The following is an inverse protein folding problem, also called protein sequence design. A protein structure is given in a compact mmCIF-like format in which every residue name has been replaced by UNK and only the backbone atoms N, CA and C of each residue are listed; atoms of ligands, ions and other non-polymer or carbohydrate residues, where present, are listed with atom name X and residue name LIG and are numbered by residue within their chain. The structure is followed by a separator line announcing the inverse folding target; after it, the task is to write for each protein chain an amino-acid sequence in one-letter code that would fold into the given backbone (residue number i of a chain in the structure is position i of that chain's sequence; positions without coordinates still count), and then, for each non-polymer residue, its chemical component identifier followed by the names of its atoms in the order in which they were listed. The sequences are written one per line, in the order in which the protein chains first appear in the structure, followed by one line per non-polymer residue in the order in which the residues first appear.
data_IF_068096285126
#
_entry.id   IF_068096285126
#
_cell.length_a   1.000
_cell.length_b   1.000
_cell.length_c   1.000
_cell.angle_alpha   90.00
_cell.angle_beta   90.00
_cell.angle_gamma   90.00
#
_symmetry.space_group_name_H-M   'P 1'
#
loop_
_entity.id
_entity.type
_entity.pdbx_description
1 polymer ?
#
# COMPACT_ATOMS: atom_id res chain seq x y z
N UNK A 1 23.84 -20.28 42.38
CA UNK A 1 22.79 -19.48 42.03
C UNK A 1 22.20 -19.23 40.70
N UNK A 2 20.85 -19.18 40.44
CA UNK A 2 19.65 -19.17 39.31
C UNK A 2 20.11 -18.11 38.52
N UNK A 3 20.59 -17.36 37.07
CA UNK A 3 19.95 -16.29 36.91
C UNK A 3 19.14 -16.82 35.51
N UNK A 4 17.86 -17.14 36.43
CA UNK A 4 16.57 -17.34 35.60
C UNK A 4 15.62 -15.97 34.85
N UNK A 5 15.96 -15.31 34.68
CA UNK A 5 16.02 -13.56 34.15
C UNK A 5 15.82 -13.48 32.61
N UNK A 6 16.62 -14.58 31.74
CA UNK A 6 16.18 -14.36 30.40
C UNK A 6 15.59 -14.97 30.12
N UNK A 7 14.68 -16.16 30.40
CA UNK A 7 13.97 -16.74 29.98
C UNK A 7 12.63 -16.27 29.61
N UNK A 8 12.40 -14.92 30.36
CA UNK A 8 11.01 -14.52 30.41
C UNK A 8 10.56 -13.88 29.60
N UNK A 9 11.56 -13.09 28.66
CA UNK A 9 11.00 -11.75 27.69
C UNK A 9 10.77 -12.49 26.33
N UNK A 10 10.98 -13.46 26.35
CA UNK A 10 10.58 -13.87 24.63
C UNK A 10 9.28 -14.87 24.95
N UNK A 11 7.82 -14.51 25.59
CA UNK A 11 7.09 -15.31 25.95
C UNK A 11 5.65 -14.45 25.98
N UNK A 12 6.31 -13.19 26.53
CA UNK A 12 4.85 -11.90 26.73
C UNK A 12 4.59 -11.40 25.52
N UNK A 13 3.43 -11.41 24.89
CA UNK A 13 3.01 -10.46 23.86
C UNK A 13 2.84 -11.08 22.01
N UNK A 14 2.05 -11.77 21.91
CA UNK A 14 1.43 -12.21 20.73
C UNK A 14 0.17 -12.46 21.42
N UNK A 15 -0.61 -13.08 22.19
CA UNK A 15 -1.93 -13.03 22.36
C UNK A 15 -2.83 -11.60 22.94
N UNK A 16 -2.02 -10.44 23.48
CA UNK A 16 -2.86 -9.50 23.93
C UNK A 16 -3.24 -9.00 22.99
N UNK A 17 -1.75 -8.40 22.02
CA UNK A 17 -2.25 -8.10 20.79
C UNK A 17 -3.24 -8.32 19.61
N UNK A 18 -3.69 -9.35 19.75
CA UNK A 18 -4.80 -10.44 18.49
C UNK A 18 -6.28 -9.46 19.43
N UNK A 19 -6.46 -9.84 20.70
CA UNK A 19 -7.44 -9.80 21.54
C UNK A 19 -7.94 -8.25 21.49
N UNK A 20 -7.04 -6.89 21.40
CA UNK A 20 -7.02 -5.67 21.64
C UNK A 20 -7.15 -5.36 19.82
N UNK A 21 -7.19 -6.02 18.65
CA UNK A 21 -7.28 -5.81 17.28
C UNK A 21 -8.88 -6.29 16.73
N UNK A 22 -8.88 -7.19 17.24
CA UNK A 22 -10.44 -7.71 16.94
C UNK A 22 -11.47 -7.13 17.90
N UNK A 23 -11.60 -6.72 18.88
CA UNK A 23 -12.89 -5.98 19.72
C UNK A 23 -13.03 -4.83 19.31
N UNK A 24 -11.72 -3.89 18.54
CA UNK A 24 -11.66 -2.11 18.00
C UNK A 24 -12.36 -2.39 16.39
N UNK A 25 -11.78 -3.61 15.78
CA UNK A 25 -12.09 -3.89 14.29
C UNK A 25 -14.04 -3.98 14.57
N UNK A 26 -14.52 -5.03 14.97
CA UNK A 26 -15.71 -5.21 15.13
C UNK A 26 -16.55 -3.40 15.45
N UNK A 27 -16.17 -3.04 15.82
CA UNK A 27 -16.70 -1.64 16.65
C UNK A 27 -16.76 -0.71 15.61
N UNK A 28 -15.64 -0.35 14.44
CA UNK A 28 -15.73 0.46 13.48
C UNK A 28 -16.53 0.08 12.44
N UNK A 29 -17.05 -1.38 12.37
CA UNK A 29 -17.97 -1.77 11.37
C UNK A 29 -19.62 -1.83 11.94
N UNK A 30 -19.45 -1.22 13.10
CA UNK A 30 -21.07 -0.91 13.68
C UNK A 30 -21.21 1.00 13.52
N UNK A 31 -20.10 1.44 13.21
CA UNK A 31 -20.13 2.94 12.28
C UNK A 31 -21.27 3.30 11.31
N UNK A 32 -21.32 4.79 11.05
CA UNK A 32 -22.30 4.76 9.78
C UNK A 32 -22.22 3.74 8.76
N UNK A 33 -23.39 3.45 8.23
CA UNK A 33 -23.37 2.60 7.01
C UNK A 33 -22.80 2.46 6.07
N UNK A 34 -21.91 3.75 4.80
CA UNK A 34 -21.08 4.04 4.58
C UNK A 34 -19.83 3.34 4.21
N UNK A 35 -19.25 4.22 5.88
CA UNK A 35 -17.72 3.33 6.14
C UNK A 35 -17.94 1.98 6.51
N UNK A 36 -18.84 1.34 7.04
CA UNK A 36 -18.67 0.35 7.43
C UNK A 36 -18.68 -0.69 6.15
N UNK A 37 -19.75 -0.73 4.98
CA UNK A 37 -19.26 -1.19 3.65
C UNK A 37 -18.13 -1.23 2.93
N UNK A 38 -17.65 -0.15 3.26
CA UNK A 38 -16.10 0.35 2.63
C UNK A 38 -14.83 -0.35 3.25
N UNK A 39 -15.38 -0.62 4.43
CA UNK A 39 -14.21 -1.29 5.34
C UNK A 39 -14.21 -2.46 5.40
N UNK A 40 -15.54 -3.23 5.01
CA UNK A 40 -15.81 -4.24 5.06
C UNK A 40 -15.29 -4.92 3.16
N UNK A 41 -15.14 -4.18 2.60
CA UNK A 41 -14.85 -4.87 1.61
C UNK A 41 -13.59 -4.28 1.22
N UNK A 42 -12.54 -3.79 1.89
CA UNK A 42 -11.51 -3.42 2.19
C UNK A 42 -10.98 -4.86 2.93
N UNK A 43 -11.23 -5.39 3.93
CA UNK A 43 -11.31 -6.51 5.15
C UNK A 43 -11.18 -7.88 4.13
N UNK A 44 -12.24 -7.82 3.39
CA UNK A 44 -12.36 -9.15 2.52
C UNK A 44 -11.09 -8.88 1.23
N UNK A 45 -10.80 -7.85 0.57
CA UNK A 45 -9.66 -8.21 0.07
C UNK A 45 -8.64 -8.42 0.56
N UNK A 46 -8.14 -8.11 1.49
CA UNK A 46 -7.10 -8.39 2.43
C UNK A 46 -7.09 -9.79 2.47
N UNK A 47 -8.47 -10.26 3.19
CA UNK A 47 -8.22 -11.99 3.41
C UNK A 47 -7.61 -12.74 2.24
N UNK A 48 -8.75 -12.26 1.07
CA UNK A 48 -8.75 -12.99 -0.04
C UNK A 48 -6.79 -13.10 -0.63
N UNK A 49 -6.35 -12.07 -0.58
CA UNK A 49 -4.84 -11.71 -0.89
C UNK A 49 -4.38 -12.38 -0.01
N UNK A 50 -4.06 -12.66 1.53
CA UNK A 50 -3.94 -13.06 2.72
C UNK A 50 -3.72 -14.75 1.72
N UNK A 51 -5.14 -15.36 1.68
CA UNK A 51 -5.15 -16.38 0.96
C UNK A 51 -4.34 -17.04 -0.14
N UNK A 52 -4.64 -16.38 -1.14
CA UNK A 52 -3.71 -16.23 -1.81
C UNK A 52 -1.90 -16.81 -1.98
N UNK A 53 -1.56 -16.67 -0.63
CA UNK A 53 -0.26 -16.83 -0.26
C UNK A 53 0.29 -15.57 -0.57
N UNK A 54 0.30 -14.45 -0.95
CA UNK A 54 0.84 -13.34 -1.45
C UNK A 54 1.67 -12.52 -0.27
N UNK A 55 2.39 -11.89 0.15
CA UNK A 55 2.63 -11.15 1.33
C UNK A 55 2.38 -9.46 0.75
N UNK A 56 1.38 -9.18 1.50
CA UNK A 56 0.60 -7.80 1.24
C UNK A 56 1.51 -6.70 1.65
N UNK A 57 2.22 -7.12 2.84
CA UNK A 57 2.62 -6.06 3.54
C UNK A 57 4.07 -6.11 3.61
N UNK A 58 4.94 -5.58 2.89
CA UNK A 58 6.33 -5.80 2.79
C UNK A 58 6.92 -4.42 4.04
N UNK A 59 7.92 -5.22 4.27
CA UNK A 59 9.14 -4.19 5.04
C UNK A 59 9.87 -3.04 4.86
N UNK A 60 10.03 -3.47 3.31
CA UNK A 60 10.72 -2.71 2.62
C UNK A 60 10.95 -2.74 1.12
N UNK A 61 10.60 -1.40 0.19
CA UNK A 61 10.53 -0.87 -1.15
C UNK A 61 11.54 -0.59 -1.07
N UNK A 62 12.60 -0.75 -1.87
CA UNK A 62 13.75 0.25 -2.66
C UNK A 62 13.27 0.95 -3.77
N UNK A 63 12.91 1.92 -3.67
CA UNK A 63 13.06 3.15 -4.72
C UNK A 63 14.10 3.82 -5.07
N UNK A 64 13.78 3.97 -6.21
CA UNK A 64 15.47 4.31 -6.94
C UNK A 64 15.43 5.89 -6.87
N UNK A 65 13.71 6.41 -7.35
CA UNK A 65 13.90 7.80 -7.72
C UNK A 65 12.53 8.54 -6.78
N UNK A 66 12.83 9.86 -6.23
CA UNK A 66 11.73 10.52 -6.06
C UNK A 66 10.67 11.03 -7.12
N UNK A 67 9.31 11.56 -7.10
CA UNK A 67 8.50 12.02 -8.01
C UNK A 67 9.10 13.09 -8.57
N UNK A 68 9.29 14.33 -7.72
CA UNK A 68 10.14 15.57 -8.19
C UNK A 68 11.11 15.28 -8.75
N UNK A 69 12.42 14.48 -8.41
CA UNK A 69 13.28 14.36 -9.26
C UNK A 69 13.06 14.07 -10.81
N UNK A 70 11.84 13.14 -11.32
CA UNK A 70 11.73 12.64 -12.56
C UNK A 70 11.29 13.75 -13.16
N UNK A 71 10.03 14.64 -12.63
CA UNK A 71 9.82 15.67 -13.06
C UNK A 71 10.43 16.80 -13.18
N UNK A 72 11.22 17.01 -12.61
CA UNK A 72 12.51 17.95 -12.70
C UNK A 72 13.07 17.89 -14.05
N UNK A 73 14.02 16.43 -13.98
CA UNK A 73 14.28 15.93 -15.10
C UNK A 73 13.77 16.18 -16.52
N UNK A 74 12.56 15.31 -16.58
CA UNK A 74 11.51 16.17 -17.86
C UNK A 74 10.45 17.11 -17.64
N UNK A 75 10.96 17.97 -17.22
CA UNK A 75 10.45 19.25 -17.17
C UNK A 75 10.03 20.25 -18.50
N UNK A 76 10.69 19.97 -19.26
CA UNK A 76 11.22 19.90 -20.98
C UNK A 76 10.39 19.79 -21.96
N UNK A 77 10.02 18.39 -21.57
CA UNK A 77 9.64 17.08 -22.46
C UNK A 77 7.90 17.74 -22.58
N UNK A 78 8.06 17.64 -24.41
CA UNK A 78 6.83 18.49 -25.13
C UNK A 78 5.58 17.33 -24.88
N UNK A 79 4.26 17.88 -25.14
CA UNK A 79 3.37 16.98 -25.55
C UNK A 79 3.59 16.00 -26.88
N UNK A 80 3.37 14.67 -26.69
CA UNK A 80 3.04 13.90 -27.49
C UNK A 80 4.71 13.16 -27.45
N UNK A 81 5.91 13.51 -26.92
CA UNK A 81 7.04 12.98 -26.59
C UNK A 81 7.24 12.01 -25.43
N UNK A 82 8.24 11.30 -26.01
CA UNK A 82 8.26 10.06 -24.96
C UNK A 82 9.88 10.29 -24.67
N UNK A 83 10.32 10.09 -23.40
CA UNK A 83 11.79 9.95 -23.22
C UNK A 83 12.20 8.75 -22.17
N UNK A 84 13.27 7.60 -22.48
CA UNK A 84 13.57 6.64 -22.00
C UNK A 84 13.84 6.87 -20.48
N UNK A 85 13.57 5.61 -19.79
CA UNK A 85 13.95 6.01 -17.89
C UNK A 85 12.99 4.73 -17.36
N UNK A 86 14.05 4.19 -16.49
CA UNK A 86 13.63 2.93 -15.86
C UNK A 86 13.66 3.47 -14.02
N UNK A 87 12.24 3.67 -13.77
CA UNK A 87 12.33 4.14 -12.31
C UNK A 87 11.52 3.35 -11.07
N UNK A 88 11.40 3.53 -10.14
CA UNK A 88 11.05 2.47 -9.25
C UNK A 88 10.62 3.45 -8.04
N UNK A 89 8.84 3.90 -8.07
CA UNK A 89 8.76 4.33 -7.20
C UNK A 89 7.51 4.22 -6.04
N UNK A 90 7.23 4.68 -5.07
CA UNK A 90 6.33 4.47 -4.27
C UNK A 90 5.91 5.68 -3.28
N UNK A 91 4.48 5.63 -2.98
CA UNK A 91 3.49 6.85 -2.93
C UNK A 91 2.12 6.11 -2.59
N UNK A 92 1.08 7.25 -2.32
CA UNK A 92 0.03 6.42 -2.35
C UNK A 92 -0.53 6.81 -3.22
N UNK A 93 -1.33 5.94 -3.47
CA UNK A 93 -2.88 6.06 -4.79
C UNK A 93 -3.38 6.61 -4.48
N UNK A 94 -3.83 7.92 -4.83
CA UNK A 94 -4.67 8.46 -4.87
C UNK A 94 -6.15 8.92 -5.53
N UNK A 95 -6.33 8.49 -7.00
CA UNK A 95 -6.92 7.79 -7.80
C UNK A 95 -6.78 6.83 -8.69
N UNK A 96 -8.11 5.84 -9.12
CA UNK A 96 -8.04 5.09 -9.80
C UNK A 96 -9.00 5.17 -10.77
N UNK A 97 -8.79 4.96 -12.15
CA UNK A 97 -9.47 4.85 -13.35
C UNK A 97 -9.80 3.60 -14.11
N UNK A 98 -10.30 2.87 -14.23
CA UNK A 98 -10.25 1.77 -15.19
C UNK A 98 -11.17 2.00 -16.21
N UNK A 99 -10.66 1.57 -17.08
CA UNK A 99 -11.25 1.70 -19.21
C UNK A 99 -10.94 0.64 -19.92
N UNK A 100 -11.56 -0.58 -19.52
CA UNK A 100 -11.46 -1.79 -20.52
C UNK A 100 -10.11 -2.21 -20.15
N UNK A 101 -9.08 -2.45 -21.19
CA UNK A 101 -7.68 -3.02 -20.84
C UNK A 101 -6.85 -1.67 -20.69
N UNK A 102 -7.15 -0.40 -20.36
CA UNK A 102 -6.06 0.82 -19.89
C UNK A 102 -6.54 1.14 -18.51
N UNK A 103 -5.26 1.19 -17.32
CA UNK A 103 -6.23 1.99 -16.41
C UNK A 103 -4.86 3.18 -15.90
N UNK A 104 -5.70 4.14 -15.47
CA UNK A 104 -4.76 5.29 -14.90
C UNK A 104 -4.89 5.35 -13.73
N UNK A 105 -4.00 5.93 -12.90
CA UNK A 105 -3.81 5.73 -11.20
C UNK A 105 -3.16 7.27 -10.89
N UNK A 106 -3.13 7.82 -9.95
CA UNK A 106 -2.13 8.72 -9.02
C UNK A 106 -1.62 8.26 -8.17
N UNK A 107 -0.51 8.62 -8.38
CA UNK A 107 0.54 8.13 -6.90
C UNK A 107 1.16 9.53 -6.17
N UNK A 108 0.95 9.36 -5.00
CA UNK A 108 1.73 10.53 -4.81
C UNK A 108 2.35 10.02 -3.65
N UNK A 109 4.09 10.90 -3.86
CA UNK A 109 5.19 10.43 -2.45
C UNK A 109 4.83 11.77 -1.52
N UNK A 110 5.97 11.89 -1.15
CA UNK A 110 5.99 13.47 0.04
C UNK A 110 6.21 14.13 -0.40
N UNK A 111 6.53 13.76 -2.18
CA UNK A 111 7.72 15.30 -3.06
C UNK A 111 6.78 15.90 -3.65
N UNK A 112 5.95 14.93 -4.55
CA UNK A 112 5.20 15.36 -5.59
C UNK A 112 3.96 14.46 -5.84
N UNK A 113 3.05 14.52 -6.54
CA UNK A 113 1.94 13.37 -7.94
C UNK A 113 2.41 13.08 -9.40
N UNK A 114 2.15 11.98 -9.58
CA UNK A 114 2.38 11.70 -10.82
C UNK A 114 1.42 10.60 -11.50
N UNK A 115 1.39 11.06 -12.65
CA UNK A 115 -0.02 9.92 -13.18
C UNK A 115 0.97 8.08 -14.05
N UNK A 116 0.30 7.02 -13.82
CA UNK A 116 0.38 5.86 -13.85
C UNK A 116 -0.34 5.68 -15.21
N UNK A 117 -0.11 5.01 -16.08
CA UNK A 117 -0.65 4.38 -17.13
C UNK A 117 -0.04 2.85 -17.05
N UNK A 118 -1.34 2.17 -16.86
CA UNK A 118 -1.05 0.73 -17.14
C UNK A 118 -2.09 0.33 -18.07
N UNK A 119 -1.62 -0.63 -19.35
CA UNK A 119 -2.23 -1.38 -20.08
C UNK A 119 -1.90 -2.76 -19.96
N UNK A 120 -3.32 -3.70 -20.13
CA UNK A 120 -3.03 -5.08 -20.24
C UNK A 120 -2.54 -5.41 -21.55
N UNK A 121 -1.81 -6.11 -21.56
CA UNK A 121 -1.11 -6.68 -22.94
C UNK A 121 -1.11 -7.89 -22.64
N UNK A 122 -2.00 -8.49 -24.18
CA UNK A 122 -2.73 -9.67 -24.15
C UNK A 122 -1.63 -10.96 -23.64
#
# INVERSE_FOLDING_TARGET
MKDKKNDEISNINNNNSEELLTGKSEYLLESEEPLAEALKMRLEKVKALKKSGKKIYRTRFDKNSNIIDIKTRYSKLKAGEKADGVFKIAGRLTGFRKHGRATFSDIKDFTDKIQLYVNQKD
#
